data_IF_361528422517
#
_entry.id   IF_361528422517
#
_cell.length_a   1.000
_cell.length_b   1.000
_cell.length_c   1.000
_cell.angle_alpha   90.00
_cell.angle_beta   90.00
_cell.angle_gamma   90.00
#
_symmetry.space_group_name_H-M   'P 1'
#
loop_
_entity.id
_entity.type
_entity.pdbx_description
1 polymer ?
#
# COMPACT_ATOMS: atom_id res chain seq x y z
N UNK A 1 29.00 -9.51 25.70
CA UNK A 1 29.04 -8.99 24.65
C UNK A 1 29.33 -9.73 23.61
N UNK A 2 27.87 -9.57 22.25
CA UNK A 2 28.28 -10.32 21.29
C UNK A 2 29.18 -9.66 20.28
N UNK A 3 29.97 -10.85 19.68
CA UNK A 3 30.70 -10.23 18.31
C UNK A 3 30.67 -9.56 17.70
N UNK A 4 30.86 -8.16 17.41
CA UNK A 4 30.21 -7.33 16.02
C UNK A 4 29.74 -7.78 14.66
N UNK A 5 30.59 -9.43 14.54
CA UNK A 5 29.92 -9.82 13.71
C UNK A 5 28.85 -10.77 13.24
N UNK A 6 28.66 -10.71 14.56
CA UNK A 6 26.78 -11.41 14.39
C UNK A 6 25.89 -10.25 14.05
N UNK A 7 26.38 -8.98 13.71
CA UNK A 7 25.09 -7.99 13.95
C UNK A 7 25.76 -7.19 12.97
N UNK A 8 26.25 -7.47 11.70
CA UNK A 8 26.70 -6.51 10.66
C UNK A 8 26.01 -6.52 9.78
N UNK A 9 24.36 -7.63 9.84
CA UNK A 9 23.55 -7.60 8.82
C UNK A 9 22.57 -6.52 9.28
N UNK A 10 22.37 -6.11 10.02
CA UNK A 10 21.89 -5.09 10.55
C UNK A 10 22.37 -3.56 10.08
N UNK A 11 21.33 -3.07 9.26
CA UNK A 11 21.83 -1.80 8.19
C UNK A 11 21.59 -1.21 9.11
N UNK A 12 20.31 -0.62 9.84
CA UNK A 12 19.81 0.64 10.81
C UNK A 12 18.46 1.11 9.93
N UNK A 13 18.36 0.59 8.99
CA UNK A 13 16.94 1.21 8.45
C UNK A 13 15.75 0.69 9.70
N UNK A 14 15.14 2.08 9.35
CA UNK A 14 14.06 2.08 10.57
C UNK A 14 13.00 1.02 10.30
N UNK A 15 12.45 0.62 9.16
CA UNK A 15 12.00 -0.68 9.45
C UNK A 15 12.70 -2.00 9.88
N UNK A 16 13.52 -2.16 9.68
CA UNK A 16 14.24 -3.23 9.98
C UNK A 16 14.48 -3.11 11.72
N UNK A 17 14.79 -1.75 12.23
CA UNK A 17 15.18 -1.75 13.40
C UNK A 17 13.68 -2.49 14.18
N UNK A 18 12.61 -1.53 13.73
CA UNK A 18 10.73 -1.49 14.62
C UNK A 18 10.60 -3.06 14.36
N UNK A 19 11.01 -3.42 13.57
CA UNK A 19 10.72 -5.22 13.27
C UNK A 19 11.79 -6.28 14.26
N UNK A 20 12.83 -5.59 14.48
CA UNK A 20 13.66 -6.34 15.15
C UNK A 20 13.71 -6.39 17.09
N UNK A 21 12.48 -5.29 16.86
CA UNK A 21 12.70 -4.67 18.27
C UNK A 21 11.35 -5.34 18.48
N UNK A 22 10.48 -5.67 18.03
CA UNK A 22 8.94 -6.12 18.44
C UNK A 22 9.33 -7.42 18.41
N UNK A 23 10.42 -8.30 18.38
CA UNK A 23 11.12 -10.08 18.07
C UNK A 23 11.75 -9.81 19.38
N UNK A 24 12.34 -9.09 19.30
CA UNK A 24 12.79 -9.20 20.81
C UNK A 24 12.09 -9.35 22.31
N UNK A 25 11.33 -8.14 21.96
CA UNK A 25 10.75 -7.65 23.13
C UNK A 25 9.86 -9.44 23.46
N UNK A 26 9.42 -9.74 22.13
CA UNK A 26 8.81 -10.58 22.38
C UNK A 26 8.88 -12.01 23.01
N UNK A 27 10.55 -12.76 22.34
CA UNK A 27 11.57 -13.52 22.72
C UNK A 27 11.93 -12.99 24.14
N UNK A 28 12.16 -11.74 24.59
CA UNK A 28 13.13 -12.15 25.31
C UNK A 28 11.93 -11.86 26.66
N UNK A 29 11.01 -11.87 26.93
CA UNK A 29 10.27 -11.66 28.27
C UNK A 29 10.35 -10.31 28.73
N UNK A 30 11.54 -9.48 28.23
CA UNK A 30 11.30 -8.31 28.56
C UNK A 30 10.37 -6.96 28.09
N UNK A 31 9.50 -7.75 28.32
CA UNK A 31 7.88 -6.55 27.98
C UNK A 31 8.51 -5.55 29.13
N UNK A 32 8.24 -4.09 29.20
CA UNK A 32 8.63 -3.26 29.80
C UNK A 32 8.00 -3.25 30.87
N UNK A 33 7.99 -3.93 32.23
CA UNK A 33 6.96 -3.30 33.21
C UNK A 33 7.42 -1.75 33.67
N UNK A 34 6.86 -0.95 32.33
CA UNK A 34 6.73 0.76 32.85
C UNK A 34 8.07 1.16 33.12
N UNK A 35 9.07 0.41 32.88
CA UNK A 35 10.45 0.97 33.60
C UNK A 35 11.60 0.93 32.70
N UNK A 36 11.93 -0.14 31.80
CA UNK A 36 13.01 -0.35 30.94
C UNK A 36 13.19 0.90 29.49
N UNK A 37 12.07 1.18 29.58
CA UNK A 37 11.88 2.48 28.57
C UNK A 37 12.35 3.89 28.51
N UNK A 38 12.81 3.82 29.78
CA UNK A 38 13.08 5.44 30.76
C UNK A 38 14.46 5.59 30.71
N UNK A 39 15.53 4.72 30.83
CA UNK A 39 16.65 5.05 30.49
C UNK A 39 17.57 4.77 28.86
N UNK A 40 16.72 3.90 28.00
CA UNK A 40 17.27 3.88 26.66
C UNK A 40 16.52 5.03 25.85
N UNK A 41 15.59 5.69 26.89
CA UNK A 41 15.00 7.06 25.78
C UNK A 41 15.85 7.84 24.77
N UNK A 42 16.86 7.69 24.81
CA UNK A 42 18.14 8.79 23.95
C UNK A 42 18.68 7.98 23.26
N UNK A 43 18.71 6.53 23.25
CA UNK A 43 19.02 5.73 21.95
C UNK A 43 17.75 5.11 21.03
N UNK A 44 18.56 5.73 20.08
CA UNK A 44 17.35 5.39 18.80
C UNK A 44 18.12 4.41 17.76
N UNK A 45 17.20 3.70 16.99
CA UNK A 45 17.42 2.68 15.88
C UNK A 45 18.53 1.69 16.13
N UNK A 46 20.07 1.53 15.70
CA UNK A 46 21.06 0.16 15.78
C UNK A 46 21.44 0.21 17.41
N UNK A 47 21.87 1.35 17.91
CA UNK A 47 22.26 1.61 19.56
C UNK A 47 20.96 1.27 20.19
N UNK A 48 19.90 1.36 19.94
CA UNK A 48 18.73 1.23 21.01
C UNK A 48 18.84 -0.46 20.77
N UNK A 49 18.58 -1.28 19.51
CA UNK A 49 18.43 -2.49 19.45
C UNK A 49 19.68 -3.21 20.54
N UNK A 50 21.20 -2.87 20.08
CA UNK A 50 22.50 -3.50 20.93
C UNK A 50 22.08 -3.56 22.29
N UNK A 51 22.04 -2.26 22.81
CA UNK A 51 21.44 -2.05 24.43
C UNK A 51 20.75 -2.94 24.80
N UNK A 52 19.07 -3.24 24.10
CA UNK A 52 18.58 -4.30 24.25
C UNK A 52 18.76 -5.53 25.03
N UNK A 53 19.54 -6.05 23.50
CA UNK A 53 20.65 -7.24 23.35
C UNK A 53 21.92 -7.32 24.75
N UNK A 54 22.55 -6.34 24.85
CA UNK A 54 23.52 -6.45 26.58
C UNK A 54 22.59 -6.50 27.24
N UNK A 55 21.38 -5.71 27.51
CA UNK A 55 20.95 -6.02 28.94
C UNK A 55 20.34 -7.18 29.04
N UNK A 56 19.45 -7.99 27.80
CA UNK A 56 18.95 -9.41 28.43
C UNK A 56 20.10 -10.92 28.63
N UNK A 57 19.51 -10.92 29.73
CA UNK A 57 20.56 -11.84 30.81
C UNK A 57 20.28 -14.01 29.89
N UNK A 58 21.07 -14.05 28.88
CA UNK A 58 21.23 -15.32 28.28
C UNK A 58 22.66 -15.48 28.14
N UNK A 59 22.95 -16.82 27.85
CA UNK A 59 24.00 -17.11 27.71
C UNK A 59 24.62 -16.20 26.47
N UNK A 60 25.59 -16.44 25.99
CA UNK A 60 26.13 -15.75 24.25
C UNK A 60 25.98 -16.54 23.63
N UNK A 61 25.96 -18.11 23.92
CA UNK A 61 25.70 -18.65 22.40
C UNK A 61 24.38 -18.66 21.94
N UNK A 62 23.49 -19.02 22.66
CA UNK A 62 22.19 -18.47 23.37
C UNK A 62 21.94 -17.83 22.30
N UNK A 63 22.29 -16.28 22.94
CA UNK A 63 22.05 -15.07 22.08
C UNK A 63 22.27 -14.65 20.51
N UNK A 64 23.37 -15.72 20.04
CA UNK A 64 24.23 -15.88 19.01
C UNK A 64 23.01 -16.65 17.94
N UNK A 65 22.71 -17.63 18.32
CA UNK A 65 21.46 -18.38 17.99
C UNK A 65 20.18 -17.74 17.88
N UNK A 66 19.71 -16.88 18.86
CA UNK A 66 18.42 -16.06 18.62
C UNK A 66 18.90 -14.97 17.49
N UNK A 67 19.93 -14.45 17.56
CA UNK A 67 20.25 -13.27 16.51
C UNK A 67 20.26 -13.97 15.01
N UNK A 68 20.66 -15.15 14.83
CA UNK A 68 20.55 -15.96 13.58
C UNK A 68 19.76 -16.02 12.63
N UNK A 69 18.55 -16.52 13.65
CA UNK A 69 17.15 -16.96 13.62
C UNK A 69 16.61 -15.71 13.02
N UNK A 70 16.63 -14.53 14.23
CA UNK A 70 16.09 -13.29 13.49
C UNK A 70 16.54 -13.03 12.10
N UNK A 71 17.70 -12.67 11.98
CA UNK A 71 18.41 -13.07 10.88
C UNK A 71 17.67 -13.74 8.97
N UNK A 72 17.60 -15.10 9.41
CA UNK A 72 16.54 -15.85 8.79
C UNK A 72 15.18 -15.50 8.59
N UNK A 73 14.56 -15.05 9.67
CA UNK A 73 13.13 -14.98 9.60
C UNK A 73 13.01 -13.18 8.89
N UNK A 74 13.98 -12.07 9.10
CA UNK A 74 14.05 -11.10 8.54
C UNK A 74 14.13 -11.32 6.55
N UNK A 75 15.26 -12.50 6.27
CA UNK A 75 15.56 -12.59 5.06
C UNK A 75 14.01 -13.21 4.31
N UNK A 76 13.10 -13.78 5.04
CA UNK A 76 12.15 -14.09 4.93
C UNK A 76 10.95 -13.46 4.40
N UNK A 77 10.57 -12.94 5.74
CA UNK A 77 10.23 -11.42 5.82
C UNK A 77 9.47 -10.23 4.80
N UNK A 78 11.41 -10.16 4.22
CA UNK A 78 11.55 -9.03 3.27
C UNK A 78 11.32 -9.79 1.82
N UNK A 79 11.49 -11.05 1.69
CA UNK A 79 11.22 -11.75 0.35
C UNK A 79 9.79 -11.66 0.00
N UNK A 80 9.12 -11.57 1.58
CA UNK A 80 7.45 -11.47 1.10
C UNK A 80 7.10 -9.95 0.48
N UNK A 81 7.80 -9.01 0.84
CA UNK A 81 7.61 -8.24 -0.22
C UNK A 81 7.23 -7.75 -1.42
N UNK A 82 7.70 -8.42 -2.16
CA UNK A 82 7.12 -8.68 -3.82
C UNK A 82 6.16 -8.86 -4.25
N UNK A 83 4.88 -8.91 -2.96
CA UNK A 83 3.72 -9.23 -2.75
C UNK A 83 3.26 -7.41 -2.37
N UNK A 84 4.11 -6.40 -2.15
CA UNK A 84 3.85 -4.83 -2.49
C UNK A 84 4.52 -4.48 -3.42
N UNK A 85 5.09 -5.26 -3.95
CA UNK A 85 5.83 -4.46 -5.76
C UNK A 85 5.67 -3.47 -6.34
N UNK A 86 3.34 -3.89 -6.32
CA UNK A 86 2.36 -3.15 -7.09
C UNK A 86 2.75 -1.55 -6.32
N UNK A 87 3.09 -1.34 -5.39
CA UNK A 87 3.13 -0.38 -4.35
C UNK A 87 4.46 0.91 -4.62
N UNK A 88 5.75 -0.27 -5.24
CA UNK A 88 6.92 0.39 -5.42
C UNK A 88 7.40 1.32 -7.03
N UNK A 89 5.87 1.88 -7.88
CA UNK A 89 5.65 2.39 -8.84
C UNK A 89 6.76 3.67 -8.76
N UNK A 90 7.12 4.23 -9.67
CA UNK A 90 8.44 5.33 -9.50
C UNK A 90 6.99 6.22 -9.88
N UNK A 91 5.94 6.11 -10.52
CA UNK A 91 5.32 7.66 -10.92
C UNK A 91 3.55 7.45 -10.18
N UNK A 92 3.41 6.44 -9.46
CA UNK A 92 1.98 6.11 -9.13
C UNK A 92 2.34 5.49 -7.80
N UNK A 93 3.40 5.17 -7.41
CA UNK A 93 3.69 4.65 -6.19
C UNK A 93 2.98 5.31 -4.73
N UNK A 94 3.32 6.51 -4.77
CA UNK A 94 3.11 7.51 -3.98
C UNK A 94 1.55 7.80 -3.68
N UNK A 95 0.60 8.03 -4.77
CA UNK A 95 -0.69 8.17 -5.19
C UNK A 95 -1.82 6.97 -4.77
N UNK A 96 -0.60 5.54 -4.92
CA UNK A 96 -0.93 4.11 -4.76
C UNK A 96 -1.21 3.86 -2.89
N UNK A 97 0.13 4.59 -2.38
CA UNK A 97 0.37 4.59 -0.85
C UNK A 97 -0.65 5.28 -0.24
N UNK A 98 -1.18 6.50 -1.06
CA UNK A 98 -2.43 7.37 -0.61
C UNK A 98 -3.46 6.63 -0.19
N UNK A 99 -3.91 6.00 -1.16
CA UNK A 99 -4.99 5.44 -1.62
C UNK A 99 -4.99 4.03 -0.89
N UNK A 100 -3.92 3.52 -0.05
CA UNK A 100 -3.86 2.42 0.60
C UNK A 100 -4.43 3.12 2.11
N UNK A 101 -4.09 4.14 2.27
CA UNK A 101 -4.56 5.22 3.29
C UNK A 101 -5.24 4.92 3.78
N UNK A 102 -6.31 5.69 2.66
CA UNK A 102 -7.94 6.34 2.25
C UNK A 102 -8.84 4.74 2.57
N UNK A 103 -8.21 3.56 2.15
CA UNK A 103 -8.58 2.34 1.83
C UNK A 103 -8.54 2.23 3.78
N UNK A 104 -7.02 1.70 4.40
CA UNK A 104 -7.35 1.29 5.75
C UNK A 104 -8.17 2.15 6.57
N UNK A 105 -8.21 3.92 6.67
CA UNK A 105 -8.68 4.46 7.52
C UNK A 105 -10.49 4.01 7.54
N UNK A 106 -11.00 3.90 6.37
CA UNK A 106 -12.43 3.29 5.89
C UNK A 106 -12.62 2.03 6.75
N UNK A 107 -11.99 1.18 6.48
CA UNK A 107 -11.68 0.01 7.10
C UNK A 107 -11.53 -0.92 7.97
N UNK A 108 -10.48 -0.62 8.57
CA UNK A 108 -9.46 -0.83 9.51
C UNK A 108 -10.17 -0.20 10.87
N UNK A 109 -11.08 -0.96 11.65
CA UNK A 109 -11.43 -0.13 13.06
C UNK A 109 -10.52 0.21 14.02
N UNK A 110 -9.41 -0.65 13.67
CA UNK A 110 -7.96 -0.34 15.21
C UNK A 110 -7.09 0.50 15.12
N UNK A 111 -7.35 1.36 13.99
CA UNK A 111 -6.18 2.46 13.68
C UNK A 111 -6.34 2.93 14.42
N UNK A 112 -5.25 3.70 15.64
CA UNK A 112 -4.91 4.45 16.42
C UNK A 112 -5.37 5.92 15.98
N UNK A 113 -6.12 6.92 16.50
CA UNK A 113 -5.77 8.23 15.68
C UNK A 113 -4.45 8.81 15.59
N UNK A 114 -3.84 7.91 16.49
CA UNK A 114 -2.24 8.42 16.22
C UNK A 114 -1.41 7.94 15.13
N UNK A 115 -1.90 6.99 14.39
CA UNK A 115 -1.10 6.91 13.36
C UNK A 115 -0.74 7.32 12.51
N UNK A 116 0.60 7.82 11.67
CA UNK A 116 0.55 8.39 10.95
C UNK A 116 -0.08 7.92 9.08
N UNK A 117 -0.16 9.14 8.45
CA UNK A 117 -0.83 8.65 6.71
C UNK A 117 0.58 7.60 6.18
N UNK A 118 0.21 7.04 4.96
CA UNK A 118 0.99 6.04 4.75
C UNK A 118 1.25 6.96 3.48
N UNK A 119 2.48 7.45 3.06
CA UNK A 119 2.43 8.38 2.24
C UNK A 119 3.34 7.62 1.25
N UNK A 120 3.68 6.82 1.47
CA UNK A 120 5.10 6.01 0.47
C UNK A 120 5.32 4.69 0.86
N UNK A 121 5.94 4.13 -0.37
CA UNK A 121 6.44 2.46 -0.12
C UNK A 121 6.84 2.17 1.49
N UNK A 122 7.88 2.35 2.05
CA UNK A 122 8.50 1.74 3.23
C UNK A 122 7.24 2.28 4.69
N UNK A 123 7.10 3.51 4.38
CA UNK A 123 5.73 3.48 5.77
C UNK A 123 4.56 2.20 5.19
N UNK A 124 4.08 2.11 4.09
CA UNK A 124 3.04 1.06 3.35
C UNK A 124 3.62 -0.64 4.28
N UNK A 125 5.07 -1.08 4.23
CA UNK A 125 5.53 -1.56 4.69
C UNK A 125 5.63 -2.03 6.23
N UNK A 126 5.93 -0.69 6.93
CA UNK A 126 5.96 -0.64 7.87
C UNK A 126 4.57 -1.06 8.77
N UNK A 127 3.27 -0.47 8.11
CA UNK A 127 2.42 -0.47 8.59
C UNK A 127 1.84 -1.92 8.45
N UNK A 128 2.12 -2.80 7.23
CA UNK A 128 1.41 -4.27 7.21
C UNK A 128 2.62 -4.98 8.03
N UNK A 129 3.58 -4.59 8.67
CA UNK A 129 4.62 -5.10 9.52
C UNK A 129 4.03 -5.37 10.93
N UNK A 130 3.29 -4.01 11.25
CA UNK A 130 2.91 -3.71 12.74
C UNK A 130 1.12 -4.27 12.63
N UNK A 131 0.62 -4.83 11.46
CA UNK A 131 -0.82 -5.18 11.48
C UNK A 131 -1.18 -6.46 12.21
N UNK A 132 0.09 -7.46 11.71
CA UNK A 132 -0.17 -8.37 12.35
C UNK A 132 -0.59 -9.47 11.32
N UNK A 133 -1.12 -8.79 10.21
CA UNK A 133 -2.39 -9.64 9.09
C UNK A 133 -1.90 -11.47 8.93
N UNK A 134 -2.85 -12.10 9.05
CA UNK A 134 -2.66 -13.20 8.28
C UNK A 134 -2.26 -13.27 6.82
N UNK A 135 -1.48 -14.29 6.13
CA UNK A 135 -1.02 -13.53 4.65
C UNK A 135 -2.74 -13.95 3.94
N UNK A 136 -3.55 -14.45 4.19
CA UNK A 136 -5.05 -14.63 3.35
C UNK A 136 -5.81 -13.15 3.88
N UNK A 137 -5.61 -12.83 4.67
CA UNK A 137 -5.80 -11.31 4.80
C UNK A 137 -5.27 -10.16 4.21
N UNK A 138 -4.19 -10.34 4.34
CA UNK A 138 -3.26 -9.57 3.67
C UNK A 138 -3.47 -9.25 2.17
N UNK A 139 -3.53 -10.22 1.38
CA UNK A 139 -3.69 -10.38 -0.02
C UNK A 139 -5.43 -9.94 -0.05
N UNK A 140 -6.10 -9.94 1.02
CA UNK A 140 -7.60 -9.61 0.66
C UNK A 140 -7.52 -8.02 0.73
N UNK A 141 -6.45 -7.06 2.00
CA UNK A 141 -6.37 -5.85 1.94
C UNK A 141 -5.52 -5.32 0.16
N UNK A 142 -4.56 -5.96 0.16
CA UNK A 142 -3.99 -5.33 -1.07
C UNK A 142 -5.27 -5.65 -2.75
N UNK A 143 -5.83 -6.66 -2.13
CA UNK A 143 -7.32 -6.65 -3.68
C UNK A 143 -7.92 -5.62 -3.49
N UNK A 144 -8.37 -5.28 -2.00
CA UNK A 144 -9.62 -4.30 -1.97
C UNK A 144 -8.91 -2.92 -2.54
N UNK A 145 -7.57 -2.61 -1.99
CA UNK A 145 -6.72 -1.40 -2.46
C UNK A 145 -6.82 -1.40 -4.05
N UNK A 146 -6.24 -2.41 -4.59
CA UNK A 146 -6.48 -2.52 -6.20
C UNK A 146 -7.34 -2.01 -6.63
N UNK A 147 -8.48 -2.97 -6.32
CA UNK A 147 -9.35 -2.57 -6.70
C UNK A 147 -10.74 -0.82 -6.84
N UNK A 148 -10.07 -0.61 -5.34
CA UNK A 148 -10.36 0.86 -5.16
C UNK A 148 -9.73 1.88 -6.33
N UNK A 149 -8.46 1.71 -6.11
CA UNK A 149 -7.36 2.41 -7.22
C UNK A 149 -7.88 2.43 -8.23
N UNK A 150 -8.29 1.01 -9.48
CA UNK A 150 -8.49 1.12 -10.41
C UNK A 150 -10.31 1.73 -10.78
N UNK A 151 -10.67 1.94 -9.40
CA UNK A 151 -12.36 2.60 -9.38
C UNK A 151 -11.68 4.47 -9.60
N UNK A 152 -10.33 4.53 -8.54
CA UNK A 152 -10.36 6.14 -8.93
C UNK A 152 -9.77 6.66 -9.78
N UNK A 153 -9.28 5.61 -10.22
CA UNK A 153 -8.62 5.98 -12.01
C UNK A 153 -9.21 6.14 -13.14
N UNK A 154 -10.46 5.42 -12.71
CA UNK A 154 -11.75 5.32 -13.95
C UNK A 154 -12.54 6.87 -13.63
N UNK A 155 -12.73 7.08 -12.39
CA UNK A 155 -13.31 8.02 -12.10
C UNK A 155 -12.61 9.20 -12.82
N UNK A 156 -11.30 9.37 -11.86
CA UNK A 156 -11.00 10.59 -12.80
C UNK A 156 -10.76 10.83 -14.31
N UNK A 157 -10.49 9.46 -14.97
CA UNK A 157 -10.68 8.84 -16.39
C UNK A 157 -11.82 10.05 -17.35
N UNK A 158 -13.06 9.75 -16.25
CA UNK A 158 -14.73 9.96 -16.79
C UNK A 158 -14.76 11.21 -15.61
N UNK A 159 -14.54 12.13 -15.05
CA UNK A 159 -15.12 12.97 -14.64
C UNK A 159 -15.66 13.84 -15.27
N UNK A 160 -15.65 14.13 -16.62
CA UNK A 160 -16.69 15.05 -17.88
C UNK A 160 -17.11 14.11 -18.38
N UNK A 161 -17.35 12.44 -18.12
CA UNK A 161 -17.62 11.41 -19.10
C UNK A 161 -19.07 10.79 -18.23
N UNK A 162 -20.40 10.99 -18.47
CA UNK A 162 -21.20 9.84 -17.72
C UNK A 162 -21.91 9.51 -18.75
N UNK A 163 -21.85 7.75 -18.31
CA UNK A 163 -22.08 6.81 -19.77
C UNK A 163 -24.15 6.93 -19.62
N UNK A 164 -24.47 7.39 -20.91
CA UNK A 164 -25.88 7.31 -20.85
C UNK A 164 -26.16 5.85 -21.56
N UNK A 165 -26.93 5.29 -21.30
CA UNK A 165 -27.88 3.65 -21.75
C UNK A 165 -28.69 4.40 -22.63
N UNK A 166 -28.67 4.16 -24.05
CA UNK A 166 -29.39 4.99 -24.85
C UNK A 166 -30.39 3.43 -25.80
N UNK A 167 -30.94 3.36 -26.04
CA UNK A 167 -31.58 2.26 -26.66
C UNK A 167 -31.58 2.96 -28.40
N UNK A 168 -31.04 2.44 -29.31
CA UNK A 168 -30.92 2.99 -30.70
C UNK A 168 -31.47 1.80 -31.38
N UNK A 169 -32.54 2.25 -32.72
CA UNK A 169 -32.83 0.95 -33.64
C UNK A 169 -31.61 0.44 -34.23
N UNK A 170 -32.11 -1.29 -34.75
CA UNK A 170 -30.43 -1.45 -35.60
C UNK A 170 -29.93 -0.69 -36.39
N UNK A 171 -30.92 0.07 -37.30
CA UNK A 171 -30.47 0.53 -38.43
C UNK A 171 -29.82 1.92 -37.88
N UNK A 172 -29.97 2.38 -37.13
CA UNK A 172 -29.45 4.19 -36.40
C UNK A 172 -27.57 3.43 -35.94
N UNK A 173 -27.96 1.80 -35.52
CA UNK A 173 -26.18 1.67 -35.04
C UNK A 173 -25.60 1.09 -36.33
N UNK A 174 -26.21 0.80 -37.72
CA UNK A 174 -25.02 0.59 -38.56
C UNK A 174 -24.79 2.03 -38.91
N UNK A 175 -25.37 2.76 -39.57
CA UNK A 175 -25.46 4.27 -40.10
C UNK A 175 -24.25 4.91 -39.09
N UNK A 176 -24.57 4.94 -37.63
CA UNK A 176 -23.30 5.05 -36.25
C UNK A 176 -21.98 4.35 -36.56
N UNK A 177 -22.04 2.92 -37.29
CA UNK A 177 -21.25 2.28 -37.49
C UNK A 177 -19.70 3.09 -38.41
N UNK A 178 -20.76 3.01 -39.77
CA UNK A 178 -20.10 3.74 -40.93
C UNK A 178 -19.76 5.31 -40.67
N UNK A 179 -20.20 5.14 -39.95
CA UNK A 179 -19.57 7.18 -39.44
C UNK A 179 -18.46 7.25 -38.96
N UNK A 180 -18.47 6.12 -37.87
CA UNK A 180 -17.28 5.68 -36.82
C UNK A 180 -16.06 5.46 -37.72
N UNK A 181 -16.25 4.39 -38.51
CA UNK A 181 -15.35 3.85 -39.47
C UNK A 181 -14.76 4.96 -40.53
N UNK A 182 -15.86 6.11 -41.06
CA UNK A 182 -15.25 6.96 -42.45
C UNK A 182 -14.63 7.68 -41.56
N UNK A 183 -14.75 8.23 -40.40
CA UNK A 183 -14.33 9.21 -39.64
C UNK A 183 -12.77 8.89 -38.48
N UNK A 184 -12.73 7.62 -38.76
CA UNK A 184 -12.05 7.20 -37.21
C UNK A 184 -11.94 7.40 -36.13
N UNK A 185 -13.50 7.22 -35.55
CA UNK A 185 -13.72 7.92 -34.32
C UNK A 185 -14.71 6.54 -33.47
N UNK A 186 -14.58 6.71 -32.36
CA UNK A 186 -14.94 5.97 -31.56
C UNK A 186 -16.70 6.06 -31.42
N UNK A 187 -17.66 5.23 -31.68
CA UNK A 187 -19.25 5.55 -31.71
C UNK A 187 -19.73 6.63 -30.77
N UNK A 188 -19.52 6.38 -29.44
CA UNK A 188 -19.71 7.90 -28.39
C UNK A 188 -19.23 9.47 -29.17
N UNK A 189 -17.78 9.35 -29.67
CA UNK A 189 -17.24 10.45 -29.98
C UNK A 189 -18.38 11.03 -31.09
N UNK A 190 -18.92 10.01 -32.25
CA UNK A 190 -19.51 10.30 -33.45
C UNK A 190 -21.16 11.05 -32.59
N UNK A 191 -21.16 10.36 -31.66
CA UNK A 191 -22.76 10.67 -31.11
C UNK A 191 -22.53 12.27 -30.09
N UNK A 192 -21.66 12.30 -29.60
CA UNK A 192 -21.11 13.56 -29.11
C UNK A 192 -21.11 14.79 -29.73
N UNK A 193 -20.60 14.32 -30.95
CA UNK A 193 -20.75 15.82 -32.53
C UNK A 193 -21.41 15.76 -32.63
N UNK A 194 -22.78 14.68 -32.92
CA UNK A 194 -23.90 15.17 -33.47
C UNK A 194 -24.79 15.54 -32.61
N UNK A 195 -24.63 15.31 -31.30
CA UNK A 195 -25.36 16.00 -30.51
C UNK A 195 -25.34 17.51 -30.36
N UNK A 196 -23.41 17.67 -30.22
CA UNK A 196 -23.20 18.86 -29.71
C UNK A 196 -23.52 19.68 -31.10
N UNK A 197 -23.38 19.37 -32.68
CA UNK A 197 -23.89 20.36 -34.22
C UNK A 197 -24.99 20.26 -33.91
N UNK A 198 -26.17 19.78 -33.27
CA UNK A 198 -27.74 19.83 -33.23
C UNK A 198 -27.99 21.27 -32.46
N UNK A 199 -27.07 21.00 -31.49
CA UNK A 199 -27.35 21.98 -30.33
C UNK A 199 -27.06 23.33 -30.21
N UNK A 200 -25.83 23.20 -31.50
CA UNK A 200 -25.91 24.65 -32.12
C UNK A 200 -26.76 24.95 -32.99
N UNK A 201 -26.90 23.75 -34.40
CA UNK A 201 -27.73 24.31 -35.45
C UNK A 201 -29.28 24.81 -35.19
N UNK A 202 -29.80 24.21 -33.67
CA UNK A 202 -31.34 24.08 -33.38
C UNK A 202 -32.21 23.41 -34.54
N UNK A 203 -31.74 22.39 -35.12
CA UNK A 203 -32.89 21.46 -35.96
C UNK A 203 -33.47 20.34 -35.41
N UNK A 204 -33.83 20.49 -34.43
CA UNK A 204 -34.85 19.28 -33.76
C UNK A 204 -35.80 19.86 -33.69
N UNK A 205 -36.76 20.73 -34.49
CA UNK A 205 -37.99 20.83 -34.02
C UNK A 205 -38.74 19.95 -33.37
N UNK A 206 -39.34 21.48 -32.33
CA UNK A 206 -40.32 20.32 -31.05
C UNK A 206 -41.42 19.55 -32.09
N UNK A 207 -41.72 18.00 -31.32
CA UNK A 207 -42.92 17.66 -31.97
C UNK A 207 -43.91 17.69 -30.88
#
# INVERSE_FOLDING_TARGET
>A
MLPDDCLKWIDGGERQYQWLLSRIEEVSDLRPPKGLSQELVHLTGRNHFIATLDIWDVDIADKAREIENLRKEWLKHKANDREFAWFEDKKEGARRCQCAWEWVERNDRFISKEQLPISNYQELLMYFDEAKFGTGEQKAVIRGIKQRWSRKQFDERTTDKKQVNVMLSKSVITILDELAKKHDLKRGQVLDRLITMESEQGRINQA
#
